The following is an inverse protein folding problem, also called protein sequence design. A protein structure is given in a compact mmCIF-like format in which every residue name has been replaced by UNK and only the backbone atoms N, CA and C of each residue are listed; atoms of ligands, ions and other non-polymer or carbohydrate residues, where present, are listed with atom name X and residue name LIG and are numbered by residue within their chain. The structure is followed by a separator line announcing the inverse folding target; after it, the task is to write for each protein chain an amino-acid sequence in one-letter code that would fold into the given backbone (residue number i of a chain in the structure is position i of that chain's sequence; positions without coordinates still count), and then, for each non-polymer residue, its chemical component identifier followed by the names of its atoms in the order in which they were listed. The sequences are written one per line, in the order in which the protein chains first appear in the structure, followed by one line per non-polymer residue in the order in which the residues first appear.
data_IF_940423884178
#
_entry.id   IF_940423884178
#
_cell.length_a   1.000
_cell.length_b   1.000
_cell.length_c   1.000
_cell.angle_alpha   90.00
_cell.angle_beta   90.00
_cell.angle_gamma   90.00
#
_symmetry.space_group_name_H-M   'P 1'
#
loop_
_entity.id
_entity.type
_entity.pdbx_description
1 polymer ?
#
# COMPACT_ATOMS: atom_id res chain seq x y z
N UNK A 1 -11.43 -4.39 30.20
CA UNK A 1 -11.18 -4.49 31.48
C UNK A 1 -10.61 -6.00 31.68
N UNK A 2 -9.31 -6.15 32.18
CA UNK A 2 -8.77 -6.91 32.49
C UNK A 2 -8.67 -7.11 34.11
N UNK A 3 -9.70 -8.18 34.96
CA UNK A 3 -9.63 -8.08 36.15
C UNK A 3 -10.37 -7.02 36.58
N UNK A 4 -9.55 -6.30 37.92
CA UNK A 4 -10.44 -5.12 38.27
C UNK A 4 -9.01 -3.80 38.08
N UNK A 5 -8.38 -4.17 36.74
CA UNK A 5 -7.83 -2.97 36.29
C UNK A 5 -8.68 -2.73 35.47
N UNK A 6 -8.87 -1.00 35.27
CA UNK A 6 -9.35 0.03 33.70
C UNK A 6 -8.24 0.64 33.49
N UNK A 7 -7.74 0.30 32.20
CA UNK A 7 -6.76 0.91 31.15
C UNK A 7 -7.64 1.98 30.22
N UNK A 8 -7.14 3.31 30.92
CA UNK A 8 -7.57 4.16 29.85
C UNK A 8 -6.43 4.67 28.21
N UNK A 9 -7.15 5.01 27.21
CA UNK A 9 -5.64 5.62 25.81
C UNK A 9 -5.03 5.72 26.93
N UNK A 10 -3.69 6.33 26.02
CA UNK A 10 -2.62 7.79 26.46
C UNK A 10 -3.35 8.69 25.71
N UNK A 11 -3.19 9.93 26.37
CA UNK A 11 -3.48 11.49 26.13
C UNK A 11 -2.02 12.04 25.89
N UNK A 12 -2.30 12.94 24.97
CA UNK A 12 -1.17 13.87 24.67
C UNK A 12 -1.33 15.17 24.89
N UNK A 13 -1.56 16.07 25.78
CA UNK A 13 -1.63 17.50 25.94
C UNK A 13 -0.70 18.61 26.41
N UNK A 14 -0.44 19.48 25.34
CA UNK A 14 0.09 20.40 25.41
C UNK A 14 0.13 21.86 25.20
N UNK A 15 0.64 22.65 25.53
CA UNK A 15 0.44 24.14 24.82
C UNK A 15 1.30 24.76 24.13
N UNK A 16 1.21 25.59 23.05
CA UNK A 16 2.42 25.36 22.09
C UNK A 16 2.02 26.87 20.97
N UNK A 17 2.69 27.79 21.58
CA UNK A 17 2.82 29.18 20.38
C UNK A 17 2.44 29.16 19.18
N UNK A 18 2.96 28.03 18.93
CA UNK A 18 2.60 26.90 16.91
C UNK A 18 1.97 26.13 17.08
N UNK A 19 0.98 25.90 16.38
CA UNK A 19 0.14 25.25 16.70
C UNK A 19 0.87 23.48 15.64
N UNK A 20 2.15 23.86 14.81
CA UNK A 20 2.59 23.30 13.98
C UNK A 20 3.65 22.50 14.81
N UNK A 21 4.09 22.85 15.53
CA UNK A 21 4.81 22.86 16.84
C UNK A 21 4.92 21.92 17.47
N UNK A 22 3.52 21.95 17.83
CA UNK A 22 2.18 21.00 18.71
C UNK A 22 2.08 19.94 17.98
N UNK A 23 2.11 19.68 16.98
CA UNK A 23 2.03 18.57 15.68
C UNK A 23 2.93 17.77 16.00
N UNK A 24 4.01 18.58 15.15
CA UNK A 24 5.46 17.82 15.57
C UNK A 24 5.62 16.94 16.90
N UNK A 25 5.29 18.00 17.93
CA UNK A 25 5.43 17.14 19.51
C UNK A 25 4.68 15.95 19.27
N UNK A 26 3.85 16.01 19.00
CA UNK A 26 2.14 14.81 19.10
C UNK A 26 3.14 13.55 18.27
N UNK A 27 3.49 13.84 17.12
CA UNK A 27 4.23 13.06 16.22
C UNK A 27 5.35 12.11 16.91
N UNK A 28 6.32 13.15 17.70
CA UNK A 28 7.37 12.29 18.63
C UNK A 28 6.77 11.79 19.73
N UNK A 29 5.52 11.92 20.81
CA UNK A 29 4.95 11.22 21.51
C UNK A 29 4.91 10.06 21.07
N UNK A 30 3.90 9.69 20.04
CA UNK A 30 3.71 8.74 18.98
C UNK A 30 4.52 7.71 18.85
N UNK A 31 6.22 8.01 18.19
CA UNK A 31 6.81 7.38 17.93
C UNK A 31 7.99 6.82 18.86
N UNK A 32 7.92 7.74 20.33
CA UNK A 32 8.30 7.01 21.11
C UNK A 32 8.18 6.03 21.96
N UNK A 33 6.41 5.80 21.85
CA UNK A 33 5.68 4.39 22.51
C UNK A 33 5.50 3.48 21.03
N UNK A 34 5.57 3.63 20.13
CA UNK A 34 5.67 2.75 18.74
C UNK A 34 6.50 3.43 17.72
N UNK A 35 7.40 2.91 17.53
CA UNK A 35 8.31 3.36 16.37
C UNK A 35 7.89 3.11 15.29
N UNK A 36 8.47 4.23 14.53
CA UNK A 36 8.04 4.07 13.20
C UNK A 36 9.14 3.00 12.54
N UNK A 37 8.53 2.12 11.20
CA UNK A 37 9.83 1.97 10.14
C UNK A 37 10.75 2.58 9.97
N UNK A 38 11.70 2.00 10.08
CA UNK A 38 12.98 3.25 9.81
C UNK A 38 13.63 2.30 8.01
N UNK A 39 14.28 3.52 7.32
CA UNK A 39 14.61 3.35 5.81
C UNK A 39 15.66 3.86 6.01
N UNK A 40 16.63 3.09 5.30
CA UNK A 40 18.05 4.03 5.10
C UNK A 40 19.01 3.95 4.11
N UNK A 41 17.75 3.74 2.84
CA UNK A 41 18.50 3.60 1.81
C UNK A 41 18.32 4.72 0.80
N UNK A 42 18.02 5.98 1.39
CA UNK A 42 17.68 7.15 0.86
C UNK A 42 16.23 7.50 0.45
N UNK A 43 15.27 8.16 0.24
CA UNK A 43 13.58 8.34 -0.07
C UNK A 43 13.89 7.37 -1.22
N UNK A 44 13.18 6.66 -1.97
CA UNK A 44 12.40 6.21 -3.28
C UNK A 44 12.47 7.18 -4.13
N UNK A 45 13.05 7.53 -5.16
CA UNK A 45 13.20 8.19 -6.50
C UNK A 45 13.13 7.82 -7.96
N UNK A 46 12.13 7.76 -8.55
CA UNK A 46 12.16 7.46 -9.99
C UNK A 46 11.36 7.38 -10.67
N UNK A 47 10.66 6.45 -11.57
CA UNK A 47 9.62 6.26 -12.55
C UNK A 47 8.45 5.19 -11.49
N UNK A 48 7.28 5.34 -12.18
CA UNK A 48 5.91 5.05 -11.96
C UNK A 48 5.34 5.22 -13.10
N UNK A 49 4.73 3.95 -13.95
CA UNK A 49 4.08 3.62 -15.10
C UNK A 49 2.63 4.37 -15.30
N UNK A 50 1.70 4.38 -14.11
CA UNK A 50 0.84 4.67 -14.09
C UNK A 50 0.29 6.11 -15.15
N UNK A 51 1.56 6.88 -15.04
CA UNK A 51 1.23 8.42 -16.10
C UNK A 51 1.63 7.90 -17.30
N UNK A 52 2.77 7.38 -17.23
CA UNK A 52 3.49 7.06 -18.78
C UNK A 52 2.66 6.52 -19.33
N UNK A 53 2.07 5.47 -18.83
CA UNK A 53 1.63 3.78 -19.67
C UNK A 53 0.00 3.44 -19.74
N UNK A 54 -0.25 3.85 -18.15
CA UNK A 54 -1.68 3.69 -17.65
C UNK A 54 -1.72 2.53 -17.65
N UNK A 55 -3.61 2.01 -17.93
CA UNK A 55 -3.84 0.38 -18.66
C UNK A 55 -2.96 0.16 -19.87
N UNK A 56 -2.33 0.59 -20.34
CA UNK A 56 -1.57 0.13 -21.74
C UNK A 56 -0.05 -0.23 -21.42
N UNK A 57 0.18 -0.50 -20.04
CA UNK A 57 1.85 -1.08 -20.04
C UNK A 57 1.65 -2.29 -20.03
N UNK A 58 3.07 -2.49 -20.68
CA UNK A 58 3.59 -3.53 -21.39
C UNK A 58 4.93 -4.08 -21.14
N UNK A 59 5.33 -4.91 -21.27
CA UNK A 59 6.96 -5.51 -21.22
C UNK A 59 7.62 -4.91 -21.91
N UNK A 60 7.68 -4.78 -23.04
CA UNK A 60 8.55 -4.06 -24.19
C UNK A 60 8.81 -2.26 -23.59
N UNK A 61 7.65 -1.68 -23.60
CA UNK A 61 7.96 -0.17 -23.44
C UNK A 61 8.36 -0.31 -21.61
N UNK A 62 8.05 -1.17 -20.99
CA UNK A 62 8.59 -0.78 -19.37
C UNK A 62 10.42 -1.39 -19.40
N UNK A 63 10.66 -2.20 -20.24
CA UNK A 63 11.92 -2.57 -20.53
C UNK A 63 12.92 -1.13 -21.34
N UNK A 64 12.46 -0.61 -22.10
CA UNK A 64 12.82 0.68 -23.02
C UNK A 64 12.66 1.67 -21.96
N UNK A 65 11.43 1.71 -21.43
CA UNK A 65 11.64 3.36 -19.83
C UNK A 65 12.66 2.35 -19.09
N UNK A 66 13.04 1.66 -18.20
CA UNK A 66 14.56 1.42 -17.71
C UNK A 66 15.71 1.92 -18.20
N UNK A 67 15.83 1.24 -19.61
CA UNK A 67 17.19 1.61 -20.45
C UNK A 67 16.89 2.97 -20.49
N UNK A 68 15.84 4.16 -20.71
CA UNK A 68 15.67 5.44 -20.91
C UNK A 68 16.36 6.38 -19.56
N UNK A 69 15.74 5.42 -18.47
CA UNK A 69 16.15 6.23 -16.98
C UNK A 69 17.47 5.94 -16.73
N UNK A 70 18.20 4.83 -17.01
CA UNK A 70 19.41 4.43 -17.16
C UNK A 70 20.02 5.76 -17.22
N UNK A 71 20.29 5.83 -19.08
CA UNK A 71 20.76 7.25 -19.73
C UNK A 71 20.78 8.37 -19.25
N UNK A 72 19.46 8.74 -18.68
CA UNK A 72 19.41 9.96 -17.33
C UNK A 72 20.09 9.84 -16.10
N UNK A 73 19.52 8.62 -15.71
CA UNK A 73 20.68 8.25 -14.59
C UNK A 73 22.16 8.85 -15.00
N UNK A 74 23.03 8.31 -15.70
CA UNK A 74 24.47 8.74 -16.06
C UNK A 74 24.03 10.17 -16.21
N UNK A 75 23.33 11.32 -16.34
CA UNK A 75 23.07 12.85 -16.23
C UNK A 75 22.56 13.07 -14.40
N UNK A 76 22.63 12.36 -13.67
CA UNK A 76 22.16 13.04 -12.31
C UNK A 76 20.90 12.38 -11.77
N UNK A 77 20.07 12.01 -12.85
CA UNK A 77 18.85 11.96 -12.54
C UNK A 77 18.44 10.38 -11.97
N UNK A 78 18.89 10.08 -10.48
CA UNK A 78 18.71 9.49 -9.66
C UNK A 78 18.35 10.25 -7.74
N UNK A 79 17.91 8.77 -6.99
CA UNK A 79 18.34 9.68 -5.45
C UNK A 79 19.21 9.27 -4.90
N UNK A 80 18.83 9.88 -3.77
CA UNK A 80 20.06 10.34 -3.08
C UNK A 80 21.18 9.09 -2.43
N UNK A 81 20.49 8.18 -2.70
CA UNK A 81 21.03 6.83 -2.76
C UNK A 81 21.85 6.23 -4.50
N UNK A 82 22.45 6.93 -5.13
CA UNK A 82 22.47 6.47 -6.26
C UNK A 82 21.77 5.55 -7.08
N UNK A 83 20.53 5.43 -6.31
CA UNK A 83 19.36 4.69 -7.17
C UNK A 83 18.17 5.02 -7.53
N UNK A 84 17.51 4.72 -9.10
CA UNK A 84 16.54 5.00 -9.60
C UNK A 84 15.93 3.33 -9.56
N UNK A 85 13.94 3.79 -8.77
CA UNK A 85 13.60 2.43 -8.67
C UNK A 85 12.52 2.85 -10.20
N UNK A 86 12.03 1.21 -10.58
CA UNK A 86 11.36 1.54 -11.92
C UNK A 86 10.02 0.44 -11.23
N UNK A 87 8.80 1.65 -10.71
CA UNK A 87 7.89 0.81 -10.19
C UNK A 87 6.41 0.30 -11.47
N UNK A 88 6.29 -0.68 -11.98
CA UNK A 88 4.63 -1.17 -11.94
C UNK A 88 3.56 -1.11 -11.34
N UNK A 89 2.96 0.05 -12.00
CA UNK A 89 1.41 0.43 -11.23
C UNK A 89 0.63 -0.39 -11.78
N UNK A 90 -0.62 -0.46 -11.58
CA UNK A 90 -2.06 -1.13 -11.76
C UNK A 90 -1.58 -1.70 -13.66
N UNK A 91 -2.28 -2.78 -14.01
CA UNK A 91 -2.52 -3.60 -14.95
C UNK A 91 -0.95 -4.19 -15.11
N UNK A 92 0.12 -4.32 -14.25
CA UNK A 92 1.01 -5.09 -14.64
C UNK A 92 0.85 -6.73 -14.74
N UNK A 93 -0.65 -7.12 -14.14
CA UNK A 93 -0.90 -8.02 -14.13
C UNK A 93 -1.10 -8.63 -15.72
N UNK A 94 -0.81 -7.91 -16.82
CA UNK A 94 -0.69 -8.17 -18.17
C UNK A 94 0.80 -8.99 -18.28
N UNK A 95 1.33 -8.87 -17.86
CA UNK A 95 2.78 -9.70 -17.67
C UNK A 95 2.61 -10.96 -17.44
N UNK A 96 3.70 -11.64 -17.94
CA UNK A 96 3.83 -13.29 -17.78
C UNK A 96 4.28 -13.12 -16.28
N UNK A 97 4.76 -14.48 -15.51
CA UNK A 97 5.74 -14.46 -14.25
C UNK A 97 6.71 -14.86 -14.69
N UNK A 98 7.34 -15.30 -15.98
CA UNK A 98 8.27 -14.79 -16.85
C UNK A 98 9.01 -13.56 -16.95
N UNK A 99 8.11 -12.71 -17.36
CA UNK A 99 8.33 -11.41 -17.47
C UNK A 99 8.52 -10.31 -16.81
N UNK A 100 7.83 -10.51 -16.15
CA UNK A 100 8.26 -9.78 -14.24
C UNK A 100 9.57 -10.11 -13.60
N UNK A 101 9.49 -11.42 -13.81
CA UNK A 101 11.02 -11.85 -13.30
C UNK A 101 12.08 -11.34 -14.11
N UNK A 102 12.11 -11.35 -15.43
CA UNK A 102 12.97 -10.77 -16.38
C UNK A 102 13.15 -9.06 -15.95
N UNK A 103 12.07 -8.85 -16.20
CA UNK A 103 12.14 -7.10 -15.84
C UNK A 103 12.61 -6.46 -14.56
N UNK A 104 12.73 -7.60 -13.46
CA UNK A 104 13.52 -7.06 -12.13
C UNK A 104 14.56 -7.20 -12.54
N UNK A 105 15.41 -8.35 -13.05
CA UNK A 105 16.79 -8.67 -13.61
C UNK A 105 17.24 -7.64 -14.34
N UNK A 106 16.50 -7.26 -15.55
CA UNK A 106 16.84 -6.18 -16.30
C UNK A 106 17.00 -4.49 -15.57
N UNK A 107 16.16 -4.16 -14.22
CA UNK A 107 16.20 -3.22 -13.75
C UNK A 107 17.45 -3.24 -12.38
N UNK A 108 17.72 -4.32 -12.14
CA UNK A 108 18.80 -4.48 -11.46
C UNK A 108 20.44 -4.96 -12.50
N UNK A 109 20.44 -5.01 -13.62
CA UNK A 109 21.55 -4.90 -14.91
C UNK A 109 21.33 -3.67 -14.97
N UNK A 110 20.81 -2.61 -15.19
CA UNK A 110 20.60 -1.28 -14.94
C UNK A 110 20.83 -0.43 -13.83
N UNK A 111 21.72 -1.00 -12.50
CA UNK A 111 21.67 -0.36 -11.26
C UNK A 111 20.35 0.17 -10.89
N UNK A 112 19.17 -0.45 -11.17
CA UNK A 112 17.79 0.36 -10.50
C UNK A 112 16.90 -1.04 -9.92
N UNK A 113 16.17 -0.16 -8.64
CA UNK A 113 15.65 -1.67 -8.07
C UNK A 113 13.81 -0.94 -8.92
N UNK A 114 13.78 -1.91 -8.36
CA UNK A 114 12.22 -3.06 -9.06
C UNK A 114 10.81 -2.73 -8.03
N UNK A 115 9.63 -1.87 -8.47
CA UNK A 115 8.76 -1.61 -7.71
C UNK A 115 7.83 -2.66 -8.61
N UNK A 116 6.79 -3.16 -7.69
CA UNK A 116 5.63 -3.17 -8.03
C UNK A 116 4.15 -2.32 -7.19
N UNK A 117 3.07 -2.91 -8.12
CA UNK A 117 2.04 -2.36 -7.67
C UNK A 117 0.58 -3.30 -7.11
N UNK A 118 0.00 -2.80 -6.02
CA UNK A 118 -1.38 -3.68 -5.52
C UNK A 118 -2.27 -3.13 -4.89
N UNK A 119 -3.65 -3.61 -4.91
CA UNK A 119 -4.66 -2.88 -4.36
C UNK A 119 -5.05 -4.48 -3.59
N UNK A 120 -4.51 -5.13 -2.31
CA UNK A 120 -5.11 -5.83 -1.42
C UNK A 120 -6.48 -6.48 -1.30
N UNK A 121 -7.00 -5.40 -0.80
CA UNK A 121 -8.24 -4.95 0.41
C UNK A 121 -9.70 -5.33 -1.02
N UNK A 122 -9.42 -4.60 -2.04
CA UNK A 122 -10.53 -4.57 -3.07
C UNK A 122 -10.41 -5.49 -4.10
N UNK A 123 -11.72 -5.73 -4.18
CA UNK A 123 -11.91 -6.68 -5.87
C UNK A 123 -12.88 -6.06 -6.82
N UNK A 124 -12.07 -5.37 -7.82
CA UNK A 124 -12.38 -4.78 -8.78
C UNK A 124 -13.22 -5.51 -9.30
N UNK A 125 -14.25 -5.76 -9.36
CA UNK A 125 -15.34 -6.42 -9.82
C UNK A 125 -17.33 -6.37 -8.95
N UNK A 126 -18.04 -7.13 -9.46
CA UNK A 126 -19.05 -7.42 -8.85
C UNK A 126 -19.43 -8.79 -8.53
N UNK A 127 -20.72 -8.53 -8.02
CA UNK A 127 -20.77 -9.90 -7.46
C UNK A 127 -21.04 -10.95 -7.83
N UNK A 128 -21.34 -10.55 -9.01
CA UNK A 128 -21.39 -11.62 -10.59
C UNK A 128 -19.87 -12.89 -10.46
N UNK A 129 -18.68 -12.01 -9.94
CA UNK A 129 -17.31 -13.01 -10.19
C UNK A 129 -17.08 -13.06 -8.77
N UNK A 130 -17.63 -13.15 -7.98
CA UNK A 130 -17.36 -13.26 -6.63
C UNK A 130 -16.97 -15.07 -6.46
N UNK A 131 -17.30 -16.35 -6.87
CA UNK A 131 -17.04 -17.36 -6.55
C UNK A 131 -15.93 -17.62 -7.62
N UNK A 132 -15.31 -16.77 -7.91
CA UNK A 132 -14.26 -16.79 -8.62
C UNK A 132 -13.11 -17.50 -7.67
N UNK A 133 -12.21 -18.62 -8.02
CA UNK A 133 -10.82 -18.94 -7.20
C UNK A 133 -10.02 -17.65 -6.74
N UNK A 134 -9.45 -18.12 -5.38
CA UNK A 134 -8.29 -17.10 -5.05
C UNK A 134 -7.36 -18.25 -5.60
N UNK A 135 -6.30 -17.25 -6.67
CA UNK A 135 -4.91 -18.76 -6.85
C UNK A 135 -4.10 -19.16 -5.66
N UNK A 136 -4.36 -20.37 -6.31
CA UNK A 136 -3.74 -21.79 -5.57
C UNK A 136 -4.32 -22.40 -3.80
N UNK A 137 -5.30 -21.65 -4.17
CA UNK A 137 -5.96 -21.78 -2.59
C UNK A 137 -7.37 -22.18 -2.93
N UNK A 138 -8.38 -23.23 -2.19
CA UNK A 138 -9.56 -23.57 -1.89
C UNK A 138 -10.55 -22.68 -1.45
N UNK A 139 -10.47 -21.81 -2.14
CA UNK A 139 -11.21 -20.13 -1.28
C UNK A 139 -11.42 -19.45 -2.49
N UNK A 140 -12.55 -18.83 -2.24
CA UNK A 140 -12.99 -17.87 -3.59
C UNK A 140 -13.73 -16.87 -3.23
N UNK A 141 -13.30 -15.08 -3.63
CA UNK A 141 -13.48 -13.83 -3.41
C UNK A 141 -14.97 -13.56 -2.79
N UNK A 142 -15.79 -15.13 -2.43
CA UNK A 142 -17.03 -14.21 -1.97
C UNK A 142 -16.44 -14.78 0.24
N UNK A 143 -15.55 -15.82 -0.13
CA UNK A 143 -15.21 -15.76 1.01
C UNK A 143 -14.00 -14.39 1.64
N UNK A 144 -13.79 -13.75 1.19
CA UNK A 144 -12.96 -12.95 1.38
C UNK A 144 -13.71 -11.51 1.42
N UNK A 145 -14.83 -11.18 0.91
CA UNK A 145 -15.74 -10.23 0.74
C UNK A 145 -16.39 -9.65 2.34
N UNK A 146 -16.06 -8.47 2.86
CA UNK A 146 -16.57 -7.56 3.73
C UNK A 146 -17.92 -7.56 3.80
N UNK A 147 -18.64 -8.06 4.59
CA UNK A 147 -19.87 -8.14 5.14
C UNK A 147 -20.69 -7.03 5.89
N UNK A 148 -21.78 -6.40 5.09
CA UNK A 148 -22.54 -5.25 6.08
C UNK A 148 -23.26 -6.15 7.35
N UNK A 149 -23.46 -5.54 8.45
CA UNK A 149 -23.84 -6.60 9.55
C UNK A 149 -25.50 -6.71 9.39
N UNK A 150 -26.04 -5.76 8.47
CA UNK A 150 -27.25 -6.62 8.01
C UNK A 150 -27.37 -7.12 7.52
N UNK A 151 -25.89 -8.07 6.77
CA UNK A 151 -25.97 -8.98 5.21
C UNK A 151 -26.03 -7.96 4.28
N UNK A 152 -25.59 -8.68 3.38
CA UNK A 152 -25.32 -8.01 1.88
C UNK A 152 -23.63 -7.54 2.24
N UNK A 153 -22.84 -6.88 1.06
CA UNK A 153 -21.97 -6.81 0.39
C UNK A 153 -21.32 -4.94 1.26
N UNK A 154 -20.44 -4.81 2.00
CA UNK A 154 -20.34 -3.63 2.82
C UNK A 154 -19.80 -2.64 1.29
N UNK A 155 -19.79 -1.67 1.04
CA UNK A 155 -19.57 -1.05 0.00
C UNK A 155 -19.28 0.28 0.54
N UNK A 156 -18.25 1.39 0.03
CA UNK A 156 -18.04 2.52 0.10
C UNK A 156 -18.59 3.68 -1.18
N UNK A 157 -19.16 2.85 -2.25
CA UNK A 157 -19.93 3.41 -3.58
C UNK A 157 -21.20 2.73 -3.57
N UNK A 158 -22.15 2.65 -3.69
CA UNK A 158 -23.41 1.57 -3.86
C UNK A 158 -23.33 1.19 -5.59
N UNK A 159 -23.22 2.02 -5.87
CA UNK A 159 -22.67 1.56 -7.98
C UNK A 159 -21.51 1.26 -8.16
N UNK A 160 -20.33 1.42 -7.31
CA UNK A 160 -18.89 0.79 -7.86
C UNK A 160 -18.96 -0.84 -8.07
N UNK A 161 -18.04 -0.88 -9.21
CA UNK A 161 -17.38 -2.61 -9.33
C UNK A 161 -16.55 -2.74 -8.48
N UNK A 162 -16.75 -2.37 -7.47
CA UNK A 162 -15.40 -2.53 -6.47
C UNK A 162 -16.17 -3.17 -4.96
N UNK A 163 -15.44 -4.79 -4.75
CA UNK A 163 -16.21 -4.82 -3.29
C UNK A 163 -15.24 -4.86 -2.65
N UNK A 164 -15.16 -4.58 -1.53
CA UNK A 164 -14.28 -4.23 0.38
C UNK A 164 -14.05 -6.25 0.44
N UNK A 165 -12.81 -6.50 0.94
CA UNK A 165 -12.36 -7.65 1.42
C UNK A 165 -12.18 -7.32 2.96
N UNK A 166 -12.46 -8.27 3.47
CA UNK A 166 -12.26 -8.59 4.62
C UNK A 166 -10.36 -9.07 4.81
N UNK A 167 -10.29 -7.93 5.36
CA UNK A 167 -8.61 -8.19 6.12
C UNK A 167 -8.45 -9.71 7.18
N UNK A 168 -9.43 -9.98 7.93
CA UNK A 168 -9.60 -10.80 8.67
C UNK A 168 -9.85 -12.30 8.15
N UNK A 169 -10.29 -12.28 6.90
CA UNK A 169 -10.67 -13.63 6.22
C UNK A 169 -9.24 -14.26 6.22
N UNK A 170 -9.89 -16.08 6.13
CA UNK A 170 -8.73 -16.49 5.78
C UNK A 170 -8.33 -16.68 4.45
N UNK A 171 -8.87 -16.10 3.73
CA UNK A 171 -9.27 -16.19 2.20
C UNK A 171 -7.90 -15.11 1.36
N UNK A 172 -8.25 -14.27 2.24
CA UNK A 172 -7.37 -12.60 2.04
C UNK A 172 -5.99 -12.76 2.65
N UNK A 173 -5.81 -13.94 3.85
CA UNK A 173 -4.23 -14.56 4.27
C UNK A 173 -3.46 -14.74 3.04
N UNK A 174 -4.41 -16.43 2.03
CA UNK A 174 -3.81 -16.50 0.99
C UNK A 174 -3.76 -16.25 -0.02
N UNK A 175 -4.58 -15.14 -0.18
CA UNK A 175 -4.37 -13.84 -1.27
C UNK A 175 -3.00 -13.07 -1.17
N UNK A 176 -2.60 -12.76 0.04
CA UNK A 176 -1.31 -12.32 -0.03
C UNK A 176 -0.41 -12.97 0.29
N UNK A 177 -0.54 -14.38 0.98
CA UNK A 177 0.72 -15.59 0.73
C UNK A 177 0.74 -15.72 -0.85
N UNK A 178 0.08 -15.77 -1.80
CA UNK A 178 0.02 -16.13 -3.22
C UNK A 178 1.00 -14.81 -3.84
N UNK A 179 -0.21 -13.81 -3.39
CA UNK A 179 0.83 -12.47 -4.35
C UNK A 179 2.49 -11.67 -3.63
N UNK A 180 2.43 -12.35 -2.54
CA UNK A 180 3.67 -11.86 -1.82
C UNK A 180 4.96 -12.58 -1.76
N UNK A 181 4.93 -13.67 -2.40
CA UNK A 181 5.43 -14.75 -2.64
C UNK A 181 5.87 -14.66 -4.39
N UNK A 182 4.92 -14.45 -4.89
CA UNK A 182 5.54 -14.09 -6.03
C UNK A 182 6.03 -12.67 -6.34
N UNK A 183 5.79 -11.54 -5.76
CA UNK A 183 6.61 -10.63 -5.74
C UNK A 183 7.92 -11.05 -5.20
N UNK A 184 8.32 -11.65 -4.24
CA UNK A 184 9.51 -11.87 -3.63
C UNK A 184 10.48 -12.63 -4.28
N UNK A 185 9.76 -14.11 -4.93
CA UNK A 185 10.34 -14.75 -6.19
C UNK A 185 10.69 -13.80 -7.21
N UNK A 186 10.04 -12.98 -7.89
CA UNK A 186 10.39 -12.09 -8.83
C UNK A 186 11.66 -10.98 -8.26
N UNK A 187 11.80 -11.12 -7.48
CA UNK A 187 12.97 -9.99 -6.84
C UNK A 187 12.55 -8.51 -6.56
N UNK A 188 11.19 -8.51 -6.06
CA UNK A 188 10.59 -6.75 -6.12
C UNK A 188 11.04 -6.44 -5.11
N UNK A 189 11.74 -5.15 -4.93
CA UNK A 189 11.78 -4.09 -3.63
C UNK A 189 11.12 -3.28 -3.18
N UNK A 190 9.99 -3.05 -3.67
CA UNK A 190 9.37 -1.78 -3.60
C UNK A 190 7.79 -2.47 -3.95
N UNK A 191 6.55 -2.24 -2.99
CA UNK A 191 5.55 -2.34 -2.91
C UNK A 191 4.84 -1.23 -3.15
N UNK A 192 3.49 -0.17 -3.81
CA UNK A 192 2.81 0.28 -3.92
C UNK A 192 1.83 -0.34 -2.92
N UNK A 193 1.36 -0.34 -2.21
CA UNK A 193 -0.23 -1.08 -1.71
C UNK A 193 -1.17 0.32 -1.35
N UNK A 194 -1.99 0.15 -2.54
CA UNK A 194 -3.41 0.96 -2.76
C UNK A 194 -4.42 0.65 -2.03
N UNK A 195 -5.21 2.05 -2.26
CA UNK A 195 -6.97 1.79 -1.73
C UNK A 195 -7.01 1.34 -0.33
N UNK A 196 -6.41 1.43 0.40
CA UNK A 196 -5.93 0.55 2.20
C UNK A 196 -7.29 1.18 2.69
N UNK A 197 -8.01 2.30 2.13
CA UNK A 197 -8.84 2.20 3.18
C UNK A 197 -10.27 1.43 2.74
N UNK A 198 -10.19 0.68 1.71
CA UNK A 198 -10.72 -0.42 1.74
C UNK A 198 -10.70 -1.29 3.60
N UNK A 199 -9.84 -1.62 3.99
CA UNK A 199 -9.64 -2.51 4.75
C UNK A 199 -9.99 -1.78 5.87
N UNK A 200 -9.93 -0.50 6.36
CA UNK A 200 -10.27 0.49 7.39
C UNK A 200 -12.12 0.00 7.41
N UNK A 201 -12.89 -0.41 6.67
CA UNK A 201 -14.36 -0.66 6.81
C UNK A 201 -14.89 -1.24 7.57
N UNK A 202 -16.04 -1.06 8.81
CA UNK A 202 -17.15 -0.59 9.45
C UNK A 202 -18.15 -2.47 8.45
N UNK A 203 -18.03 -3.51 9.56
CA UNK A 203 -18.71 -4.72 8.84
C UNK A 203 -18.39 -5.76 9.60
N UNK A 204 -18.64 -6.97 9.19
CA UNK A 204 -19.00 -8.38 9.93
C UNK A 204 -17.60 -8.82 9.76
N UNK A 205 -16.51 -8.71 10.20
CA UNK A 205 -15.18 -9.09 10.00
C UNK A 205 -15.41 -10.93 10.73
N UNK A 206 -14.60 -11.29 9.64
CA UNK A 206 -14.40 -13.01 9.88
C UNK A 206 -14.21 -13.66 11.59
N UNK A 207 -12.88 -12.51 11.73
CA UNK A 207 -12.56 -12.77 12.65
C UNK A 207 -13.00 -12.59 13.89
N UNK A 208 -14.06 -12.82 15.12
CA UNK A 208 -14.93 -12.23 16.12
C UNK A 208 -14.09 -11.88 16.86
N UNK A 209 -12.80 -11.58 16.96
CA UNK A 209 -12.44 -10.86 18.26
C UNK A 209 -12.02 -9.12 17.68
N UNK A 210 -12.45 -9.20 16.31
CA UNK A 210 -11.90 -8.04 15.41
C UNK A 210 -13.61 -7.28 15.54
N UNK A 211 -14.07 -5.96 16.17
CA UNK A 211 -14.96 -5.00 16.71
C UNK A 211 -15.04 -4.13 15.19
N UNK A 212 -13.78 -3.23 14.90
CA UNK A 212 -14.10 -2.28 14.39
C UNK A 212 -13.14 -2.40 12.82
N UNK A 213 -13.32 -1.42 11.93
CA UNK A 213 -13.01 -1.09 10.70
C UNK A 213 -11.03 -0.85 10.86
N UNK A 214 -10.87 -0.47 11.84
CA UNK A 214 -9.65 0.10 12.42
C UNK A 214 -8.55 -0.83 13.00
N UNK A 215 -9.59 -1.68 13.53
CA UNK A 215 -8.99 -3.27 14.04
C UNK A 215 -8.26 -4.10 13.05
N UNK A 216 -9.37 -4.13 12.16
CA UNK A 216 -9.26 -4.87 11.17
C UNK A 216 -7.93 -4.26 10.37
N UNK A 217 -8.08 -2.99 10.25
CA UNK A 217 -6.99 -2.29 9.23
C UNK A 217 -5.34 -2.35 9.66
N UNK A 218 -5.49 -2.36 11.14
CA UNK A 218 -4.23 -2.38 11.86
C UNK A 218 -3.87 -4.30 11.47
N UNK A 219 -4.65 -5.04 11.60
CA UNK A 219 -3.91 -6.36 11.46
C UNK A 219 -3.87 -6.69 9.97
N UNK A 220 -4.43 -5.77 9.07
CA UNK A 220 -4.17 -5.37 7.24
C UNK A 220 -2.90 -5.44 7.05
N UNK A 221 -2.31 -4.09 7.86
CA UNK A 221 -0.82 -3.28 7.84
C UNK A 221 0.06 -4.38 8.15
N UNK A 222 0.06 -5.28 9.20
CA UNK A 222 0.79 -5.98 10.05
C UNK A 222 1.25 -7.14 9.25
N UNK A 223 0.64 -7.66 8.22
CA UNK A 223 0.36 -8.90 7.57
C UNK A 223 1.40 -8.80 6.09
N UNK A 224 1.77 -7.40 5.98
CA UNK A 224 2.82 -7.12 4.50
C UNK A 224 3.91 -6.66 5.56
N UNK A 225 4.00 -6.47 6.72
CA UNK A 225 5.71 -6.07 7.38
C UNK A 225 6.22 -7.38 8.09
N UNK A 226 5.02 -8.71 7.82
CA UNK A 226 5.43 -9.69 8.61
C UNK A 226 5.93 -10.74 7.19
N UNK A 227 5.72 -10.35 6.31
CA UNK A 227 6.08 -10.82 4.32
C UNK A 227 7.53 -10.33 4.70
N UNK A 228 7.55 -9.36 4.12
CA UNK A 228 9.18 -8.80 4.00
C UNK A 228 10.04 -8.89 5.00
N UNK A 229 11.18 -8.61 4.54
CA UNK A 229 12.42 -7.70 5.45
C UNK A 229 12.36 -6.40 4.89
N UNK A 230 11.73 -5.72 6.10
CA UNK A 230 11.36 -4.27 5.76
C UNK A 230 12.81 -3.57 6.00
N UNK A 231 14.07 -3.94 5.91
CA UNK A 231 15.53 -2.83 5.74
C UNK A 231 15.49 -3.05 4.44
N UNK A 232 15.17 -4.13 3.59
CA UNK A 232 15.28 -4.76 2.38
C UNK A 232 14.13 -4.10 1.41
N UNK A 233 12.77 -3.51 1.65
CA UNK A 233 11.74 -4.38 1.03
C UNK A 233 10.90 -2.73 1.58
N UNK A 234 11.04 -1.36 0.55
CA UNK A 234 10.37 -0.55 1.02
C UNK A 234 8.37 -0.56 0.76
N UNK A 235 7.85 -0.29 1.79
CA UNK A 235 6.15 -0.24 1.66
C UNK A 235 5.69 0.99 1.50
N UNK A 236 5.50 1.27 0.39
CA UNK A 236 4.19 2.87 0.05
C UNK A 236 3.15 3.19 0.23
N UNK A 237 2.30 3.43 0.90
CA UNK A 237 0.70 3.27 1.17
C UNK A 237 0.43 4.26 0.62
N UNK A 238 -1.00 4.22 -0.46
CA UNK A 238 -1.92 4.91 -0.67
C UNK A 238 -3.18 4.87 -0.24
N UNK A 239 -4.23 6.03 -0.63
CA UNK A 239 -5.50 6.00 0.37
C UNK A 239 -5.32 5.50 1.88
N UNK A 240 -4.74 5.57 1.94
CA UNK A 240 -4.58 4.71 3.54
C UNK A 240 -4.85 6.07 4.56
N UNK A 241 -5.41 5.36 5.74
CA UNK A 241 -5.17 5.74 6.98
C UNK A 241 -4.25 5.91 8.07
N UNK A 242 -4.08 7.47 8.53
CA UNK A 242 -3.14 8.03 9.03
C UNK A 242 -2.81 7.04 10.04
N UNK A 243 -3.35 6.05 10.81
CA UNK A 243 -2.99 5.72 11.72
C UNK A 243 -3.68 4.30 11.50
N UNK A 244 -2.87 3.08 12.05
CA UNK A 244 -1.72 2.70 12.43
C UNK A 244 -0.21 3.53 11.12
N UNK A 245 0.83 4.27 11.63
CA UNK A 245 2.12 4.77 10.83
C UNK A 245 3.19 3.77 11.23
N UNK A 246 2.89 2.23 12.29
CA UNK A 246 4.41 2.14 12.08
C UNK A 246 4.16 0.92 11.08
N UNK A 247 3.49 0.93 10.07
CA UNK A 247 3.74 -0.60 9.10
C UNK A 247 3.86 -0.09 7.94
N UNK A 248 4.41 1.34 7.29
CA UNK A 248 5.05 1.65 6.38
C UNK A 248 6.14 2.50 6.55
N UNK A 249 6.90 2.47 5.28
CA UNK A 249 7.92 3.56 5.47
C UNK A 249 7.56 4.84 5.06
N UNK A 250 6.33 4.56 3.63
CA UNK A 250 5.92 6.09 3.33
C UNK A 250 4.37 5.93 3.02
N UNK A 251 4.11 6.98 3.50
CA UNK A 251 2.27 7.07 3.38
C UNK A 251 2.22 8.17 2.59
N UNK A 252 1.39 8.14 1.18
CA UNK A 252 1.39 9.08 0.12
C UNK A 252 -0.17 10.22 1.11
N UNK A 253 0.00 11.52 1.57
CA UNK A 253 -0.21 12.56 2.07
C UNK A 253 -1.63 13.34 1.68
N UNK A 254 -1.80 13.03 -0.08
CA UNK A 254 -2.91 13.67 -0.39
C UNK A 254 -3.57 12.31 -1.76
N UNK A 255 -4.13 13.17 -2.46
CA UNK A 255 -4.98 12.43 -3.74
C UNK A 255 -3.82 12.18 -4.93
N UNK A 256 -4.04 11.92 -6.04
CA UNK A 256 -3.68 11.70 -6.76
C UNK A 256 -3.03 13.23 -7.77
N UNK A 257 -1.97 13.16 -8.56
CA UNK A 257 -1.85 14.55 -8.87
C UNK A 257 -2.42 14.54 -10.32
N UNK A 258 -2.62 15.98 -10.31
CA UNK A 258 -3.21 16.26 -11.58
C UNK A 258 -2.75 17.34 -12.70
N UNK A 259 -2.96 17.52 -13.76
CA UNK A 259 -2.48 18.53 -14.37
C UNK A 259 -3.07 20.04 -14.31
N UNK A 260 -3.70 20.25 -12.97
CA UNK A 260 -4.26 21.25 -12.71
C UNK A 260 -3.30 21.97 -11.36
N UNK A 261 -3.65 23.24 -11.23
CA UNK A 261 -2.30 24.02 -10.53
C UNK A 261 -3.77 24.03 -9.17
N UNK A 262 -4.88 24.12 -9.39
CA UNK A 262 -5.63 24.21 -8.19
C UNK A 262 -5.49 23.29 -7.50
N UNK A 263 -5.26 21.38 -7.77
CA UNK A 263 -5.12 20.33 -7.25
C UNK A 263 -3.74 20.35 -6.77
N UNK A 264 -2.62 21.18 -7.25
CA UNK A 264 -1.51 21.14 -7.05
C UNK A 264 -1.44 21.70 -5.53
N UNK A 265 -2.05 22.68 -5.85
CA UNK A 265 -2.10 23.72 -3.99
C UNK A 265 -2.89 22.84 -3.23
N UNK A 266 -4.22 22.51 -4.14
CA UNK A 266 -4.35 21.83 -2.65
C UNK A 266 -3.50 20.37 -1.70
N UNK A 267 -3.13 19.52 -2.61
CA UNK A 267 -1.87 18.66 -2.36
C UNK A 267 -0.65 19.08 -1.46
N UNK A 268 -0.28 20.33 -1.79
CA UNK A 268 1.02 21.38 -1.36
C UNK A 268 0.45 21.57 0.22
N UNK A 269 -0.91 22.02 0.22
CA UNK A 269 -1.56 22.43 1.60
C UNK A 269 -1.44 21.27 2.37
N UNK A 270 -1.69 20.13 2.39
CA UNK A 270 -1.93 18.95 2.48
C UNK A 270 -0.35 17.97 3.14
N UNK A 271 0.67 18.81 2.55
CA UNK A 271 2.16 18.55 3.18
C UNK A 271 2.24 18.67 4.42
N UNK A 272 1.80 19.70 4.73
CA UNK A 272 2.58 20.12 6.15
C UNK A 272 1.95 19.63 7.64
N UNK A 273 1.20 19.05 7.26
CA UNK A 273 0.27 18.39 8.31
C UNK A 273 0.29 16.97 8.28
N UNK A 274 0.19 16.66 7.11
CA UNK A 274 -0.56 14.87 6.57
C UNK A 274 0.30 13.75 7.64
#
# INVERSE_FOLDING_TARGET
IDGNILTSPRFFLGYFDDWRDGMEAYGDANTRNIPMLEWKDGVPFGYNSWYGQGSKVNYKESIDVSNFIKELGDNDFKGDNDVAYINLDSYWDSFSDDQLKQFVEHCHANGQRAGIYWSHFVFWSTEAWWNMGVPGYDYTYRDAVLEEPNGGVAAIQKDSSSLPMDPTSDAMKARLDYIMNKFIDCGFEFLKIDFLNYAALEGNHRDPAVKTGMQAYNQALKMFTDYVDTDKFFLSYSIAPLFPYQYAHARRISCDTADDIGETSYMLNSLNYG
#
